data_IF_788572852814
#
_entry.id   IF_788572852814
#
_cell.length_a   1.000
_cell.length_b   1.000
_cell.length_c   1.000
_cell.angle_alpha   90.00
_cell.angle_beta   90.00
_cell.angle_gamma   90.00
#
_symmetry.space_group_name_H-M   'P 1'
#
loop_
_entity.id
_entity.type
_entity.pdbx_description
1 polymer ?
#
# COMPACT_ATOMS: atom_id res chain seq x y z
N UNK A 1 -13.75 -13.36 -11.72
CA UNK A 1 -13.15 -13.81 -10.73
C UNK A 1 -12.45 -14.98 -11.05
N UNK A 2 -10.75 -14.68 -10.77
CA UNK A 2 -9.88 -15.67 -11.02
C UNK A 2 -9.98 -16.45 -9.18
N UNK A 3 -10.38 -17.68 -9.36
CA UNK A 3 -10.31 -18.54 -8.50
C UNK A 3 -8.69 -18.50 -7.86
N UNK A 4 -8.32 -18.19 -6.62
CA UNK A 4 -6.99 -18.13 -6.40
C UNK A 4 -7.04 -19.77 -6.10
N UNK A 5 -6.37 -21.03 -7.19
CA UNK A 5 -6.95 -21.89 -6.51
C UNK A 5 -5.72 -22.69 -5.57
N UNK A 6 -5.99 -22.95 -4.44
CA UNK A 6 -5.16 -23.44 -3.42
C UNK A 6 -4.51 -24.60 -3.95
N UNK A 7 -3.15 -24.62 -4.04
CA UNK A 7 -2.36 -25.65 -4.59
C UNK A 7 -1.54 -26.22 -3.09
N UNK A 8 -1.62 -27.99 -3.24
CA UNK A 8 -1.01 -28.59 -2.22
C UNK A 8 0.18 -28.26 -2.34
N UNK A 9 1.23 -27.68 -1.30
CA UNK A 9 2.73 -27.13 -1.39
C UNK A 9 3.49 -28.90 -1.95
N UNK A 10 3.04 -29.88 -0.87
CA UNK A 10 3.86 -30.99 -1.45
C UNK A 10 3.70 -31.51 -2.46
N UNK A 11 2.79 -31.15 -3.31
CA UNK A 11 2.58 -31.91 -4.85
C UNK A 11 3.57 -31.09 -5.74
N UNK A 12 2.92 -29.44 -5.13
CA UNK A 12 3.91 -28.45 -6.23
C UNK A 12 5.56 -28.56 -6.14
N UNK A 13 5.71 -28.52 -5.06
CA UNK A 13 7.56 -29.33 -4.49
C UNK A 13 7.72 -29.81 -5.60
N UNK A 14 7.30 -31.30 -5.52
CA UNK A 14 7.86 -32.52 -6.01
C UNK A 14 7.37 -32.24 -7.19
N UNK A 15 6.46 -31.84 -8.38
CA UNK A 15 6.26 -31.35 -9.47
C UNK A 15 7.54 -30.21 -10.12
N UNK A 16 7.31 -29.13 -9.27
CA UNK A 16 9.32 -28.80 -9.95
C UNK A 16 9.99 -28.71 -9.73
N UNK A 17 10.04 -29.89 -8.74
CA UNK A 17 11.44 -30.95 -8.43
C UNK A 17 11.38 -31.68 -9.39
N UNK A 18 10.71 -32.28 -10.42
CA UNK A 18 10.44 -32.76 -10.84
C UNK A 18 10.80 -32.36 -12.34
N UNK A 19 10.99 -30.82 -12.70
CA UNK A 19 10.98 -30.02 -13.42
C UNK A 19 12.48 -29.25 -13.88
N UNK A 20 13.39 -29.81 -12.48
CA UNK A 20 14.54 -29.79 -12.33
C UNK A 20 14.22 -28.15 -11.72
N UNK A 21 13.72 -27.07 -10.90
CA UNK A 21 13.94 -26.38 -9.74
C UNK A 21 14.74 -27.27 -8.71
N UNK A 22 15.47 -26.80 -8.26
CA UNK A 22 16.20 -26.68 -6.39
C UNK A 22 15.66 -25.78 -5.69
N UNK A 23 14.95 -26.34 -4.82
CA UNK A 23 13.71 -25.51 -4.07
C UNK A 23 14.29 -24.93 -2.90
N UNK A 24 14.70 -24.25 -2.41
CA UNK A 24 15.69 -23.67 -0.92
C UNK A 24 14.36 -23.37 -0.15
N UNK A 25 13.72 -23.99 1.53
CA UNK A 25 12.89 -23.15 2.06
C UNK A 25 12.88 -22.21 2.47
N UNK A 26 12.17 -21.12 3.35
CA UNK A 26 12.20 -19.77 3.60
C UNK A 26 10.71 -19.54 4.10
N UNK A 27 10.16 -20.51 4.98
CA UNK A 27 9.11 -21.28 5.41
C UNK A 27 7.65 -20.72 5.06
N UNK A 28 7.30 -19.24 3.73
CA UNK A 28 5.93 -19.27 3.45
C UNK A 28 6.68 -19.74 1.91
N UNK A 29 7.56 -19.53 1.50
CA UNK A 29 7.89 -19.60 0.47
C UNK A 29 9.35 -20.15 -0.33
N UNK A 30 9.64 -20.54 -1.01
CA UNK A 30 10.60 -20.99 -2.17
C UNK A 30 11.31 -20.32 -2.47
N UNK A 31 12.98 -20.20 -2.49
CA UNK A 31 13.80 -19.92 -3.29
C UNK A 31 14.26 -20.90 -4.71
N UNK A 32 13.92 -20.45 -5.76
CA UNK A 32 15.13 -21.44 -7.17
C UNK A 32 15.67 -20.67 -7.88
N UNK A 33 16.58 -20.84 -8.61
CA UNK A 33 16.81 -20.34 -9.83
C UNK A 33 16.16 -20.88 -10.68
N UNK A 34 15.95 -20.03 -11.83
CA UNK A 34 15.21 -19.45 -13.29
C UNK A 34 15.54 -21.10 -13.88
N UNK A 35 15.61 -21.86 -14.46
CA UNK A 35 15.58 -23.19 -14.92
C UNK A 35 14.79 -22.84 -16.17
N UNK A 36 13.67 -21.95 -16.42
CA UNK A 36 12.67 -22.02 -17.54
C UNK A 36 13.88 -20.97 -18.26
N UNK A 37 14.99 -20.20 -17.86
CA UNK A 37 15.39 -19.57 -19.17
C UNK A 37 17.42 -19.63 -18.49
N UNK A 38 17.25 -21.18 -18.54
CA UNK A 38 19.01 -21.58 -18.15
C UNK A 38 19.64 -20.53 -17.28
N UNK A 39 19.39 -20.11 -16.01
CA UNK A 39 19.52 -19.56 -14.81
C UNK A 39 19.71 -20.38 -13.91
N UNK A 40 21.23 -20.25 -13.49
CA UNK A 40 21.57 -20.53 -12.07
C UNK A 40 21.59 -20.27 -10.79
N UNK A 41 21.05 -18.92 -10.70
CA UNK A 41 21.07 -17.89 -9.71
C UNK A 41 20.19 -18.79 -8.80
N UNK A 42 20.46 -19.47 -7.54
CA UNK A 42 19.50 -19.88 -6.81
C UNK A 42 18.09 -18.82 -6.19
N UNK A 43 18.81 -17.91 -6.09
CA UNK A 43 17.61 -17.01 -5.81
C UNK A 43 16.67 -15.84 -6.36
N UNK A 44 16.96 -16.77 -7.86
CA UNK A 44 16.43 -15.76 -8.91
C UNK A 44 14.45 -15.43 -8.71
N UNK A 45 13.96 -16.70 -8.40
CA UNK A 45 12.30 -16.92 -8.11
C UNK A 45 12.43 -17.27 -6.62
N UNK A 46 11.33 -16.41 -6.79
CA UNK A 46 9.93 -16.93 -4.95
C UNK A 46 8.98 -17.27 -5.38
N UNK A 47 8.97 -17.99 -4.87
CA UNK A 47 7.18 -18.85 -5.59
C UNK A 47 6.90 -19.06 -3.90
N UNK A 48 5.71 -18.61 -4.13
CA UNK A 48 4.97 -18.57 -2.35
C UNK A 48 4.22 -20.19 -2.60
N UNK A 49 4.42 -20.95 -1.56
CA UNK A 49 4.09 -22.27 -1.03
C UNK A 49 2.47 -22.86 -1.41
N UNK A 50 1.70 -21.86 -0.90
CA UNK A 50 0.11 -22.41 -1.09
C UNK A 50 -0.69 -21.79 -1.93
N UNK A 51 -0.11 -20.75 -2.73
CA UNK A 51 -0.57 -20.01 -3.52
C UNK A 51 -0.26 -20.22 -4.94
N UNK A 52 1.08 -20.94 -5.23
CA UNK A 52 1.66 -21.33 -6.38
C UNK A 52 2.43 -19.82 -7.26
N UNK A 53 1.79 -18.82 -6.69
CA UNK A 53 2.29 -17.27 -7.33
C UNK A 53 3.88 -17.51 -7.03
N UNK A 54 4.34 -16.93 -8.29
CA UNK A 54 5.94 -16.50 -8.21
C UNK A 54 5.91 -15.64 -9.11
N UNK A 55 7.26 -14.71 -8.59
CA UNK A 55 8.20 -14.17 -8.96
C UNK A 55 9.70 -14.11 -9.56
N UNK A 56 10.00 -13.94 -10.62
CA UNK A 56 11.30 -13.70 -11.17
C UNK A 56 11.90 -12.05 -10.76
N UNK A 57 13.21 -12.05 -10.20
CA UNK A 57 13.58 -10.79 -9.42
C UNK A 57 13.92 -10.12 -10.91
N UNK A 58 14.42 -11.13 -12.00
CA UNK A 58 14.80 -10.33 -13.62
C UNK A 58 14.00 -9.58 -14.30
N UNK A 59 12.69 -10.10 -13.88
CA UNK A 59 11.38 -9.16 -14.85
C UNK A 59 10.62 -8.31 -14.14
N UNK A 60 11.35 -7.62 -13.12
CA UNK A 60 10.59 -7.06 -11.71
C UNK A 60 9.91 -7.28 -10.83
N UNK A 61 9.44 -6.57 -10.15
CA UNK A 61 8.57 -7.21 -9.35
C UNK A 61 6.62 -7.60 -9.79
N UNK A 62 7.11 -8.49 -10.96
CA UNK A 62 5.74 -8.87 -11.37
C UNK A 62 5.37 -10.26 -10.71
N UNK A 63 4.33 -10.69 -10.38
CA UNK A 63 4.05 -12.51 -9.86
C UNK A 63 2.95 -12.57 -11.00
N UNK A 64 3.22 -13.84 -11.31
CA UNK A 64 2.76 -15.05 -11.98
C UNK A 64 2.23 -16.24 -11.23
N UNK A 65 0.80 -16.61 -11.93
CA UNK A 65 0.53 -18.13 -11.57
C UNK A 65 1.17 -18.87 -11.99
N UNK A 66 1.71 -20.02 -10.95
CA UNK A 66 2.41 -21.41 -11.04
C UNK A 66 2.50 -21.94 -12.33
N UNK A 67 1.19 -22.28 -12.87
CA UNK A 67 0.88 -22.66 -15.14
C UNK A 67 1.40 -21.61 -15.59
N UNK A 68 1.81 -20.38 -15.63
CA UNK A 68 2.66 -20.06 -16.17
C UNK A 68 4.52 -20.77 -16.20
N UNK A 69 4.86 -20.93 -14.63
CA UNK A 69 6.09 -21.78 -14.82
C UNK A 69 6.29 -22.49 -15.34
N UNK A 70 5.38 -23.42 -15.08
CA UNK A 70 5.32 -24.71 -16.33
C UNK A 70 5.19 -24.61 -17.27
N UNK A 71 4.45 -24.22 -17.95
CA UNK A 71 4.18 -23.61 -19.42
C UNK A 71 5.63 -22.79 -19.64
N UNK A 72 6.48 -22.14 -19.24
CA UNK A 72 7.64 -21.40 -19.58
C UNK A 72 8.72 -22.73 -19.61
N UNK A 73 8.63 -24.08 -18.71
CA UNK A 73 9.74 -24.62 -18.34
C UNK A 73 10.13 -25.94 -19.30
N UNK A 74 8.30 -26.22 -19.57
CA UNK A 74 8.15 -27.10 -20.77
C UNK A 74 7.77 -26.58 -22.16
N UNK A 75 7.91 -25.46 -22.63
CA UNK A 75 7.75 -24.86 -23.35
C UNK A 75 6.41 -25.14 -24.73
N UNK A 76 5.52 -25.36 -23.62
CA UNK A 76 4.54 -25.80 -24.26
C UNK A 76 2.81 -24.57 -23.66
N UNK A 77 1.93 -24.54 -24.55
CA UNK A 77 1.05 -23.59 -23.91
C UNK A 77 -0.22 -24.79 -24.06
N UNK A 78 -0.48 -26.33 -23.61
CA UNK A 78 -1.50 -27.29 -23.67
C UNK A 78 -1.64 -27.10 -22.50
N UNK A 79 -2.28 -26.95 -21.81
CA UNK A 79 -3.05 -27.11 -20.74
C UNK A 79 -3.10 -28.32 -20.02
N UNK A 80 -3.29 -29.43 -21.28
CA UNK A 80 -3.36 -30.73 -20.53
C UNK A 80 -2.42 -31.05 -20.27
N UNK A 81 -0.73 -30.55 -21.06
CA UNK A 81 0.14 -30.96 -20.39
C UNK A 81 0.77 -30.64 -18.98
N UNK A 82 -0.03 -29.39 -19.14
CA UNK A 82 0.37 -28.27 -17.86
C UNK A 82 -0.36 -29.03 -16.35
N UNK A 83 -1.79 -29.55 -16.38
CA UNK A 83 -2.24 -29.86 -15.71
C UNK A 83 -2.18 -30.82 -15.25
N UNK A 84 -0.92 -32.00 -16.02
CA UNK A 84 -0.35 -32.82 -15.43
C UNK A 84 0.41 -32.53 -14.28
N UNK A 85 1.08 -31.22 -13.93
CA UNK A 85 2.06 -30.67 -13.06
C UNK A 85 1.49 -30.32 -12.08
N UNK A 86 -0.03 -29.78 -12.68
CA UNK A 86 -0.86 -29.03 -11.25
C UNK A 86 -2.28 -29.90 -11.10
N UNK A 87 -1.70 -30.53 -10.03
CA UNK A 87 -3.09 -31.90 -9.98
C UNK A 87 -3.79 -30.96 -8.90
N UNK A 88 -5.20 -30.28 -8.91
CA UNK A 88 -6.11 -29.74 -8.48
C UNK A 88 -7.06 -30.42 -7.26
N UNK A 89 -6.50 -31.20 -6.35
CA UNK A 89 -7.26 -32.04 -5.72
C UNK A 89 -8.69 -31.36 -5.04
N UNK A 90 -9.78 -31.12 -5.55
CA UNK A 90 -11.41 -30.89 -5.08
C UNK A 90 -11.70 -31.09 -3.82
N UNK A 91 -11.31 -32.71 -3.78
CA UNK A 91 -11.98 -33.58 -2.72
C UNK A 91 -11.01 -33.30 -0.83
N UNK A 92 -9.88 -33.11 -1.39
CA UNK A 92 -9.10 -32.48 -0.48
C UNK A 92 -9.35 -31.12 0.25
N UNK A 93 -10.49 -30.47 -0.67
CA UNK A 93 -10.45 -28.63 -0.31
C UNK A 93 -11.72 -28.84 1.11
N UNK A 94 -12.46 -29.84 1.15
CA UNK A 94 -13.48 -30.26 2.03
C UNK A 94 -13.13 -30.58 3.92
N UNK A 95 -12.38 -31.72 3.36
CA UNK A 95 -12.12 -32.27 4.37
C UNK A 95 -10.55 -31.77 5.30
N UNK A 96 -9.86 -31.09 4.80
CA UNK A 96 -8.75 -29.52 5.41
C UNK A 96 -9.99 -28.27 5.80
N UNK A 97 -10.60 -28.87 7.07
CA UNK A 97 -10.74 -27.61 8.02
C UNK A 97 -9.79 -26.63 7.39
N UNK A 98 -9.89 -25.05 7.08
CA UNK A 98 -9.40 -24.40 6.93
C UNK A 98 -9.05 -23.79 8.30
N UNK A 99 -7.99 -24.23 8.99
CA UNK A 99 -7.57 -23.79 10.56
C UNK A 99 -7.02 -21.77 9.59
N UNK A 100 -7.56 -21.15 9.87
CA UNK A 100 -7.53 -19.78 9.55
C UNK A 100 -6.53 -19.69 10.92
N UNK A 101 -5.29 -19.58 10.66
CA UNK A 101 -4.19 -19.68 11.69
C UNK A 101 -4.45 -17.90 11.69
N UNK A 102 -5.33 -17.94 12.97
CA UNK A 102 -5.85 -16.60 13.18
C UNK A 102 -4.29 -15.75 13.88
N UNK A 103 -3.64 -15.19 12.52
CA UNK A 103 -1.80 -14.69 13.35
C UNK A 103 -2.91 -13.57 14.08
N UNK A 104 -2.54 -14.55 15.25
CA UNK A 104 -2.87 -12.48 16.46
C UNK A 104 -1.69 -12.03 16.17
N UNK A 105 -2.45 -10.56 16.17
CA UNK A 105 -1.54 -9.35 15.68
C UNK A 105 -0.91 -9.10 16.40
N UNK A 106 1.01 -9.21 16.34
CA UNK A 106 1.98 -8.80 17.02
C UNK A 106 1.40 -7.49 18.02
N UNK A 107 1.37 -7.54 18.98
CA UNK A 107 1.41 -6.30 20.23
C UNK A 107 2.69 -5.46 20.68
N UNK A 108 3.09 -4.64 20.19
CA UNK A 108 4.86 -4.46 20.97
C UNK A 108 4.08 -3.45 21.96
N UNK A 109 5.40 -3.39 23.45
CA UNK A 109 5.28 -2.64 24.51
C UNK A 109 5.51 -1.53 23.87
N UNK A 110 4.39 -0.38 25.06
CA UNK A 110 5.22 1.05 25.29
C UNK A 110 6.56 1.54 25.53
N UNK A 111 7.01 0.90 26.39
CA UNK A 111 8.59 0.43 26.81
C UNK A 111 9.11 0.82 25.56
N UNK A 112 8.98 0.56 24.77
CA UNK A 112 9.72 0.39 23.20
C UNK A 112 9.80 2.07 22.53
N UNK A 113 8.64 2.90 23.15
CA UNK A 113 8.85 4.53 22.82
C UNK A 113 9.94 4.90 23.70
N UNK A 114 9.84 5.07 24.93
CA UNK A 114 11.03 5.11 25.64
C UNK A 114 12.29 5.17 25.23
N UNK A 115 12.67 4.41 24.73
CA UNK A 115 14.42 4.09 23.98
C UNK A 115 14.13 4.86 23.02
N UNK A 116 13.12 5.70 22.46
CA UNK A 116 13.42 6.73 21.41
C UNK A 116 13.63 8.17 21.87
N UNK A 117 14.92 9.23 21.04
CA UNK A 117 15.41 9.81 21.20
C UNK A 117 14.62 11.04 20.62
N UNK A 118 14.14 11.93 21.30
CA UNK A 118 13.89 13.32 20.59
C UNK A 118 14.78 13.80 18.88
N UNK A 119 14.04 13.82 18.18
CA UNK A 119 14.80 13.85 16.96
C UNK A 119 13.25 14.98 15.76
N UNK A 120 13.83 16.28 15.83
CA UNK A 120 13.26 17.36 15.21
C UNK A 120 13.88 17.94 13.85
N UNK A 121 15.08 17.82 13.82
CA UNK A 121 15.88 18.60 12.49
C UNK A 121 15.65 18.05 11.50
N UNK A 122 15.16 16.40 11.33
CA UNK A 122 14.72 16.51 10.10
C UNK A 122 13.58 16.72 9.62
N UNK A 123 12.19 16.98 10.43
CA UNK A 123 11.05 17.18 9.99
C UNK A 123 11.02 19.20 10.59
N UNK A 124 11.81 19.57 11.51
CA UNK A 124 11.97 21.16 11.47
C UNK A 124 12.22 21.39 9.77
N UNK A 125 13.32 20.67 9.14
CA UNK A 125 13.95 21.64 7.94
C UNK A 125 12.25 20.75 6.57
N UNK A 126 11.70 20.47 7.10
CA UNK A 126 9.94 20.06 6.22
C UNK A 126 9.26 20.81 7.07
N UNK A 127 9.36 21.81 7.58
CA UNK A 127 8.64 22.69 8.52
C UNK A 127 7.29 22.18 9.20
N UNK A 128 7.52 20.81 9.94
CA UNK A 128 6.95 20.31 10.89
C UNK A 128 7.43 20.78 12.42
N UNK A 129 6.44 21.49 12.70
CA UNK A 129 6.25 21.93 14.26
C UNK A 129 6.73 21.15 15.13
N UNK A 130 6.92 20.80 16.69
CA UNK A 130 7.44 19.89 17.58
C UNK A 130 5.90 19.23 18.09
N UNK A 131 4.72 20.46 17.79
CA UNK A 131 3.28 20.03 18.48
C UNK A 131 3.19 18.46 17.38
N UNK A 132 3.15 19.10 16.61
CA UNK A 132 2.97 18.06 15.28
C UNK A 132 3.48 17.04 15.66
N UNK A 133 5.05 16.89 15.69
CA UNK A 133 5.62 15.18 16.40
C UNK A 133 5.43 14.94 16.97
N UNK A 134 5.33 15.54 18.41
CA UNK A 134 4.45 14.89 19.49
C UNK A 134 3.30 14.23 19.55
N UNK A 135 2.31 14.79 18.54
CA UNK A 135 1.11 14.13 18.18
C UNK A 135 1.53 12.70 17.56
N UNK A 136 2.20 13.23 16.54
CA UNK A 136 2.45 11.55 16.08
C UNK A 136 3.48 10.93 17.01
N UNK A 137 3.92 11.24 17.63
CA UNK A 137 4.40 10.56 19.14
C UNK A 137 5.92 9.88 18.38
N UNK A 138 6.52 10.52 17.48
CA UNK A 138 7.78 9.76 16.79
C UNK A 138 8.48 10.28 17.71
N UNK A 139 9.90 8.97 17.68
CA UNK A 139 11.21 9.79 18.21
C UNK A 139 12.12 8.83 16.99
N UNK A 140 13.50 8.73 17.20
CA UNK A 140 14.81 8.35 16.78
C UNK A 140 15.57 7.01 17.25
N UNK A 141 15.31 6.07 16.26
CA UNK A 141 15.89 4.50 17.01
C UNK A 141 17.50 4.45 17.17
N UNK A 142 18.14 4.82 18.18
CA UNK A 142 19.30 4.86 17.80
C UNK A 142 20.30 3.54 17.89
N UNK A 143 19.33 2.17 18.08
CA UNK A 143 19.55 0.76 18.64
C UNK A 143 18.17 -0.39 17.50
N UNK A 144 18.91 -1.50 17.34
CA UNK A 144 17.88 -2.67 16.43
C UNK A 144 17.56 -2.27 15.60
N UNK A 145 16.16 -2.97 14.80
CA UNK A 145 15.82 -3.30 13.93
C UNK A 145 15.78 -1.92 13.13
N UNK A 146 15.67 -0.70 13.75
CA UNK A 146 14.78 0.92 13.28
C UNK A 146 16.15 1.34 13.35
N UNK A 147 17.43 1.25 13.58
CA UNK A 147 18.60 1.83 14.01
C UNK A 147 18.94 2.87 12.70
N UNK A 148 19.02 4.19 12.97
CA UNK A 148 18.81 5.16 12.34
C UNK A 148 17.93 6.13 11.19
N UNK A 149 16.89 5.87 12.40
CA UNK A 149 15.22 6.20 11.31
C UNK A 149 14.45 6.80 12.76
N UNK A 150 13.45 7.67 11.86
CA UNK A 150 12.47 8.08 12.76
C UNK A 150 11.19 7.01 12.72
N UNK A 151 10.81 6.75 13.89
CA UNK A 151 9.75 5.92 14.19
C UNK A 151 8.73 6.44 14.69
N UNK A 152 7.70 6.25 13.84
CA UNK A 152 6.38 6.66 14.16
C UNK A 152 5.39 5.00 14.75
N UNK A 153 4.69 4.63 16.01
CA UNK A 153 3.98 4.09 16.52
C UNK A 153 2.51 3.73 15.89
N UNK A 154 1.98 2.84 15.36
CA UNK A 154 0.93 2.37 14.82
C UNK A 154 -0.11 1.88 16.17
N UNK A 155 -1.05 2.94 16.30
CA UNK A 155 -2.45 2.17 16.96
C UNK A 155 -3.47 1.33 16.61
N UNK A 156 -4.03 0.64 17.35
CA UNK A 156 -5.16 -0.24 17.22
C UNK A 156 -5.94 0.30 17.40
N UNK A 157 -7.37 0.06 17.46
CA UNK A 157 -8.35 0.91 18.33
C UNK A 157 -8.76 0.26 19.36
N UNK A 158 -7.93 -0.33 20.02
CA UNK A 158 -7.78 -0.12 21.55
C UNK A 158 -6.47 0.44 22.10
N UNK A 159 -6.12 1.10 21.21
CA UNK A 159 -4.92 2.23 21.88
C UNK A 159 -3.71 1.69 22.28
N UNK A 160 -3.45 -0.05 21.62
CA UNK A 160 -1.97 -0.95 22.04
C UNK A 160 -1.33 -0.25 20.23
N UNK A 161 0.18 -0.50 20.23
CA UNK A 161 1.05 -0.80 19.25
C UNK A 161 1.34 -2.19 18.75
N UNK A 162 0.63 -2.09 17.21
CA UNK A 162 0.66 -2.90 16.65
C UNK A 162 1.09 -2.94 15.68
N UNK A 163 2.48 -2.07 15.29
CA UNK A 163 3.13 -1.66 14.20
C UNK A 163 4.38 -0.57 14.61
N UNK A 164 4.97 -0.56 13.70
CA UNK A 164 6.26 1.04 13.87
C UNK A 164 6.10 1.59 11.87
N UNK A 165 6.40 2.29 11.97
CA UNK A 165 7.00 2.78 10.50
C UNK A 165 7.62 3.84 10.92
N UNK A 166 9.04 3.55 9.93
CA UNK A 166 10.09 4.11 10.55
C UNK A 166 10.89 4.85 8.86
N UNK A 167 11.16 6.00 9.02
CA UNK A 167 11.64 7.15 7.96
C UNK A 167 12.98 6.49 8.09
N UNK A 168 14.10 6.49 7.13
CA UNK A 168 15.98 6.76 7.44
C UNK A 168 15.77 8.52 6.93
N UNK A 169 16.99 8.88 8.19
CA UNK A 169 16.99 9.99 8.09
C UNK A 169 18.31 10.35 7.10
N UNK A 170 18.87 10.05 6.81
CA UNK A 170 19.84 9.56 5.37
C UNK A 170 19.48 8.62 4.64
N UNK A 171 19.18 9.18 3.56
CA UNK A 171 18.68 8.48 2.03
C UNK A 171 18.52 8.74 0.93
N UNK A 172 18.97 8.36 -0.24
CA UNK A 172 19.35 9.06 -1.50
C UNK A 172 19.08 7.42 -2.31
N UNK A 173 18.41 7.97 -3.48
CA UNK A 173 18.49 6.72 -4.82
C UNK A 173 19.52 5.61 -4.77
N UNK A 174 20.60 5.85 -4.47
CA UNK A 174 21.52 4.80 -4.83
C UNK A 174 21.87 4.34 -3.01
N UNK A 175 21.21 4.47 -2.06
CA UNK A 175 21.03 3.99 -0.92
C UNK A 175 20.59 2.38 -0.98
N UNK A 176 21.53 1.01 -0.35
CA UNK A 176 20.91 -0.23 -0.43
C UNK A 176 20.06 -0.76 0.54
N UNK A 177 19.50 0.43 1.33
CA UNK A 177 18.36 0.19 2.26
C UNK A 177 17.35 0.99 2.38
N UNK A 178 16.12 0.39 2.45
CA UNK A 178 14.91 1.15 1.95
C UNK A 178 15.03 2.68 2.73
N UNK A 179 14.29 3.28 1.93
CA UNK A 179 13.58 4.59 2.28
C UNK A 179 12.78 4.96 4.21
N UNK A 180 11.57 3.76 3.58
CA UNK A 180 11.05 3.50 4.65
C UNK A 180 11.04 2.21 5.17
N UNK A 181 10.89 1.51 6.41
CA UNK A 181 11.24 0.15 7.52
C UNK A 181 9.47 0.22 7.91
N UNK A 182 8.78 -1.01 7.80
CA UNK A 182 8.23 -1.21 8.51
C UNK A 182 8.23 -2.44 9.73
N UNK A 183 7.85 -2.49 10.79
CA UNK A 183 7.52 -3.66 11.74
C UNK A 183 5.92 -3.77 12.01
N UNK A 184 5.59 -4.81 11.74
CA UNK A 184 3.82 -5.28 11.77
C UNK A 184 3.75 -5.71 10.66
N UNK A 185 2.58 -5.88 10.06
CA UNK A 185 1.60 -5.83 8.91
C UNK A 185 0.73 -4.59 8.15
N UNK A 186 1.21 -4.16 7.75
CA UNK A 186 1.04 -2.44 7.45
C UNK A 186 -0.58 -2.81 6.40
N UNK A 187 -1.12 -3.92 6.30
CA UNK A 187 -2.41 -4.33 5.35
C UNK A 187 -3.22 -3.93 6.29
N UNK A 188 -3.31 -3.81 7.49
CA UNK A 188 -3.96 -3.86 9.34
C UNK A 188 -3.99 -2.44 9.40
N UNK A 189 -3.36 -1.60 8.91
CA UNK A 189 -3.42 -0.14 9.37
C UNK A 189 -3.68 0.87 9.25
N UNK A 190 -4.74 1.98 10.15
CA UNK A 190 -5.60 2.71 9.76
C UNK A 190 -4.73 3.75 10.35
N UNK A 191 -3.86 4.88 9.80
CA UNK A 191 -2.97 5.33 10.52
C UNK A 191 -3.12 7.28 9.93
N UNK A 192 -3.31 8.32 11.05
CA UNK A 192 -2.58 7.98 12.24
C UNK A 192 -4.65 7.90 12.95
N UNK A 193 -5.73 7.55 12.72
CA UNK A 193 -6.88 7.83 13.18
C UNK A 193 -6.86 6.80 15.07
N UNK A 194 -5.96 6.34 15.24
CA UNK A 194 -5.88 6.06 16.82
C UNK A 194 -4.95 6.84 17.48
N UNK A 195 -4.08 7.81 17.15
CA UNK A 195 -3.52 7.95 17.99
C UNK A 195 -3.94 9.16 18.37
N UNK A 196 -4.17 9.24 19.93
CA UNK A 196 -4.95 10.16 20.82
C UNK A 196 -4.31 11.13 21.21
N UNK A 197 -4.27 12.54 21.94
CA UNK A 197 -4.33 13.47 22.25
C UNK A 197 -5.01 13.49 23.24
N UNK A 198 -4.44 13.70 24.94
CA UNK A 198 -5.28 13.82 25.73
C UNK A 198 -6.71 12.66 25.77
N UNK A 199 -6.45 11.88 25.58
CA UNK A 199 -7.46 10.31 25.30
C UNK A 199 -8.24 10.51 24.38
N UNK A 200 -8.23 11.62 23.09
CA UNK A 200 -8.90 12.27 22.17
C UNK A 200 -8.56 11.75 20.88
N UNK A 201 -9.24 11.08 19.86
CA UNK A 201 -8.83 9.89 18.74
C UNK A 201 -9.19 11.99 17.65
N UNK A 202 -8.08 12.86 17.66
CA UNK A 202 -8.65 13.90 16.77
C UNK A 202 -8.89 13.77 15.34
N UNK A 203 -7.75 12.68 14.92
CA UNK A 203 -8.52 12.66 13.10
C UNK A 203 -9.98 12.26 13.11
N UNK A 204 -10.20 11.41 13.93
CA UNK A 204 -11.61 11.18 13.96
C UNK A 204 -12.60 11.89 13.82
N UNK A 205 -12.57 12.76 15.16
CA UNK A 205 -13.31 13.94 15.12
C UNK A 205 -13.33 15.11 14.24
N UNK A 206 -12.31 14.90 13.86
CA UNK A 206 -11.75 16.00 12.82
C UNK A 206 -12.72 15.56 11.05
N UNK A 207 -12.57 14.15 11.11
CA UNK A 207 -13.59 13.56 10.03
C UNK A 207 -15.05 13.62 10.07
N UNK A 208 -15.06 13.35 11.55
CA UNK A 208 -16.86 13.67 12.12
C UNK A 208 -17.26 15.04 11.54
N UNK A 209 -16.48 15.72 12.18
CA UNK A 209 -16.92 17.29 11.89
C UNK A 209 -17.05 17.82 10.46
N UNK A 210 -15.84 17.68 9.63
CA UNK A 210 -16.15 17.98 8.48
C UNK A 210 -16.59 17.04 7.24
N UNK A 211 -16.82 15.95 7.83
CA UNK A 211 -17.75 14.96 6.91
C UNK A 211 -16.66 14.49 5.68
N UNK A 212 -15.31 14.69 5.51
CA UNK A 212 -14.50 14.54 4.62
C UNK A 212 -12.80 13.91 5.06
N UNK A 213 -12.98 12.61 4.64
CA UNK A 213 -11.47 12.00 4.96
C UNK A 213 -10.69 12.60 3.55
N UNK A 214 -9.74 12.69 3.70
CA UNK A 214 -8.67 12.67 2.86
C UNK A 214 -7.51 11.80 3.07
N UNK A 215 -6.81 10.79 1.95
CA UNK A 215 -6.18 9.78 1.93
C UNK A 215 -4.92 10.17 1.00
N UNK A 216 -3.80 9.96 1.38
CA UNK A 216 -2.53 9.67 1.36
C UNK A 216 -1.59 8.95 1.27
N UNK A 217 -0.54 9.32 0.59
CA UNK A 217 0.49 7.82 0.27
C UNK A 217 1.56 8.10 1.59
N UNK A 218 1.68 8.59 2.09
CA UNK A 218 2.54 8.46 3.29
C UNK A 218 2.68 9.83 4.47
N UNK A 219 3.25 9.24 5.64
CA UNK A 219 2.88 9.54 6.95
C UNK A 219 4.00 11.16 6.78
N UNK A 220 4.81 11.44 5.87
CA UNK A 220 5.51 13.04 5.77
C UNK A 220 4.25 13.77 4.91
N UNK A 221 3.26 13.47 4.27
CA UNK A 221 1.94 14.11 3.59
C UNK A 221 0.87 14.47 4.88
N UNK A 222 0.79 13.05 5.96
CA UNK A 222 0.03 13.39 6.61
C UNK A 222 0.13 14.40 7.51
N UNK A 223 1.71 14.61 7.84
CA UNK A 223 2.12 15.50 9.03
C UNK A 223 2.40 16.59 8.36
N UNK A 224 2.17 17.21 6.80
CA UNK A 224 2.13 18.28 6.27
C UNK A 224 0.44 18.55 6.47
N UNK A 225 -0.64 17.85 6.41
CA UNK A 225 -1.35 18.75 6.24
C UNK A 225 -1.87 19.11 7.61
N UNK A 226 -1.58 17.87 8.54
CA UNK A 226 -2.31 18.19 9.96
C UNK A 226 -1.35 19.45 10.26
N UNK A 227 -0.29 19.76 10.20
CA UNK A 227 0.31 21.32 10.65
C UNK A 227 -0.37 22.13 10.16
N UNK A 228 -1.18 22.23 8.56
CA UNK A 228 -1.65 23.16 7.61
C UNK A 228 -3.42 22.89 8.40
N UNK A 229 -3.99 22.23 9.59
CA UNK A 229 -5.34 22.58 9.96
C UNK A 229 -6.10 20.84 9.64
N UNK A 230 -5.55 20.47 8.68
CA UNK A 230 -6.32 19.06 7.84
C UNK A 230 -6.04 17.71 8.72
N UNK A 231 -6.45 18.02 10.01
CA UNK A 231 -6.24 16.45 10.45
C UNK A 231 -7.21 15.11 10.46
N UNK A 232 -7.77 15.73 9.30
CA UNK A 232 -8.95 14.32 8.85
C UNK A 232 -8.48 13.68 7.31
N UNK A 233 -7.19 13.45 7.79
CA UNK A 233 -6.44 12.49 6.82
C UNK A 233 -5.30 11.16 7.40
N UNK A 234 -5.63 9.99 6.22
CA UNK A 234 -5.63 8.58 6.66
C UNK A 234 -4.22 8.14 5.49
N UNK A 235 -3.19 7.26 6.14
CA UNK A 235 -2.12 7.06 5.06
C UNK A 235 -2.23 5.68 4.31
N UNK A 236 -2.15 5.63 3.37
CA UNK A 236 -2.01 4.06 2.80
C UNK A 236 -1.12 3.12 2.77
N UNK A 237 0.31 4.26 3.32
CA UNK A 237 1.65 2.94 3.63
C UNK A 237 2.44 2.22 2.11
N UNK A 238 1.42 3.63 0.74
CA UNK A 238 2.01 3.20 -0.48
C UNK A 238 0.58 3.09 -1.38
N UNK A 239 1.00 2.92 -2.22
CA UNK A 239 -0.01 3.20 -3.88
C UNK A 239 -1.28 2.08 -3.73
N UNK A 240 -2.22 2.39 -2.41
CA UNK A 240 -3.40 1.10 -2.48
C UNK A 240 -4.08 1.35 -1.38
N UNK A 241 -5.30 1.41 -1.78
CA UNK A 241 -6.37 1.11 -0.67
C UNK A 241 -6.09 -0.41 0.46
N UNK A 242 -5.64 -0.40 1.66
CA UNK A 242 -5.98 -1.71 2.17
C UNK A 242 -7.38 -2.24 2.68
N UNK A 243 -7.82 -3.61 2.77
CA UNK A 243 -8.85 -4.32 2.87
C UNK A 243 -9.70 -3.28 4.78
N UNK A 244 -8.18 -2.77 5.23
CA UNK A 244 -8.98 -2.94 6.62
C UNK A 244 -9.29 -1.31 6.60
N UNK A 245 -8.55 -0.57 5.75
CA UNK A 245 -8.86 0.72 5.18
C UNK A 245 -10.25 1.02 4.87
N UNK A 246 -10.59 0.47 4.27
CA UNK A 246 -11.64 0.59 3.03
C UNK A 246 -12.80 0.19 3.77
N UNK A 247 -12.55 -1.11 5.16
CA UNK A 247 -13.61 -1.53 5.98
C UNK A 247 -14.15 -0.43 6.70
N UNK A 248 -12.33 0.64 7.38
CA UNK A 248 -12.76 1.33 8.40
C UNK A 248 -13.65 2.71 7.63
N UNK A 249 -13.42 3.02 6.27
CA UNK A 249 -13.98 4.12 5.40
C UNK A 249 -15.48 3.61 5.34
N UNK A 250 -15.48 2.39 5.08
CA UNK A 250 -17.44 1.89 5.22
C UNK A 250 -17.94 2.42 7.43
N UNK A 251 -17.39 2.43 8.00
CA UNK A 251 -17.09 2.78 9.66
C UNK A 251 -17.88 3.90 9.63
N UNK A 252 -16.31 5.11 9.14
CA UNK A 252 -16.33 6.28 9.55
C UNK A 252 -17.65 6.71 8.61
N UNK A 253 -17.93 6.45 7.52
CA UNK A 253 -19.08 6.61 6.28
C UNK A 253 -19.14 8.64 6.41
N UNK A 254 -18.23 8.55 5.89
CA UNK A 254 -17.56 9.77 5.15
C UNK A 254 -18.82 10.10 3.89
N UNK A 255 -18.97 11.68 4.03
CA UNK A 255 -19.82 12.21 3.10
C UNK A 255 -18.66 12.50 1.55
N UNK A 256 -17.67 12.92 2.05
CA UNK A 256 -16.60 12.96 1.17
C UNK A 256 -15.69 12.15 1.50
N UNK A 257 -14.49 11.33 0.17
CA UNK A 257 -13.14 11.01 0.63
C UNK A 257 -12.56 11.52 -1.18
N UNK A 258 -11.70 12.19 -0.34
CA UNK A 258 -10.76 12.50 -1.56
C UNK A 258 -9.33 11.76 -1.54
N UNK A 259 -8.97 11.22 -2.55
CA UNK A 259 -7.61 10.45 -2.68
C UNK A 259 -6.97 10.88 -2.93
N UNK A 260 -5.66 11.51 -2.75
CA UNK A 260 -4.65 12.78 -2.60
C UNK A 260 -3.43 12.30 -2.63
N UNK A 261 -2.91 11.39 -3.45
CA UNK A 261 -1.63 10.43 -3.52
C UNK A 261 -0.49 11.69 -4.58
N UNK A 262 0.99 11.26 -4.18
CA UNK A 262 2.24 12.58 -4.48
C UNK A 262 1.65 12.83 -6.19
N UNK A 263 1.73 14.03 -6.53
CA UNK A 263 1.23 14.41 -7.76
C UNK A 263 3.17 14.07 -8.45
N UNK A 264 3.43 12.94 -9.01
CA UNK A 264 4.73 12.77 -9.85
C UNK A 264 4.76 13.49 -11.59
N UNK A 265 4.21 14.33 -11.44
CA UNK A 265 3.90 15.42 -12.78
C UNK A 265 5.06 15.81 -13.70
N UNK A 266 6.30 15.39 -13.06
CA UNK A 266 7.54 15.42 -13.56
C UNK A 266 8.66 14.50 -14.24
N UNK A 267 7.59 13.08 -14.30
CA UNK A 267 8.21 11.56 -14.66
C UNK A 267 7.52 11.64 -15.64
N UNK A 268 7.86 10.57 -16.55
CA UNK A 268 7.11 10.39 -17.59
C UNK A 268 5.71 9.47 -17.79
N UNK A 269 5.80 8.95 -16.35
CA UNK A 269 4.21 8.82 -15.99
C UNK A 269 4.02 8.92 -14.38
N UNK A 270 3.08 9.63 -14.42
CA UNK A 270 2.48 9.85 -12.74
C UNK A 270 1.91 9.01 -12.45
N UNK A 271 2.89 8.07 -11.55
CA UNK A 271 2.38 7.04 -10.91
C UNK A 271 1.29 7.09 -9.61
N UNK A 272 1.31 8.51 -8.76
CA UNK A 272 -0.01 8.60 -8.33
C UNK A 272 -0.70 9.07 -8.66
N UNK A 273 -1.16 9.43 -10.06
CA UNK A 273 -2.25 9.41 -10.53
C UNK A 273 -2.49 8.51 -11.02
N UNK A 274 -2.22 7.57 -11.80
CA UNK A 274 -2.55 6.19 -11.79
C UNK A 274 -2.84 5.31 -10.83
N UNK A 275 -2.01 5.31 -9.62
CA UNK A 275 -2.86 4.83 -8.22
C UNK A 275 -3.93 5.11 -7.63
N UNK A 276 -4.09 6.64 -7.73
CA UNK A 276 -5.21 7.48 -7.33
C UNK A 276 -6.63 7.23 -8.19
N UNK A 277 -6.34 7.04 -9.41
CA UNK A 277 -7.63 6.78 -10.16
C UNK A 277 -7.70 5.33 -10.06
N UNK A 278 -6.99 4.49 -9.86
CA UNK A 278 -7.15 2.63 -9.67
C UNK A 278 -8.01 2.46 -7.90
N UNK A 279 -7.27 3.27 -6.60
CA UNK A 279 -7.92 3.41 -6.05
C UNK A 279 -9.42 4.11 -5.48
N UNK A 280 -9.79 5.10 -6.47
CA UNK A 280 -10.93 5.67 -6.81
C UNK A 280 -11.61 4.75 -7.61
N UNK A 281 -11.40 3.53 -8.09
CA UNK A 281 -12.13 3.01 -8.95
C UNK A 281 -12.79 1.71 -7.85
N UNK A 282 -11.55 1.41 -6.90
CA UNK A 282 -11.76 0.16 -6.38
C UNK A 282 -12.65 0.81 -5.33
N UNK A 283 -12.88 2.00 -4.32
CA UNK A 283 -13.50 2.55 -3.81
C UNK A 283 -14.91 2.43 -4.40
N UNK A 284 -15.24 2.35 -5.88
CA UNK A 284 -16.50 2.85 -6.35
C UNK A 284 -17.30 1.39 -6.50
N UNK A 285 -16.56 0.12 -5.79
CA UNK A 285 -17.18 -0.78 -4.93
C UNK A 285 -17.81 -0.51 -3.89
N UNK A 286 -17.83 -0.19 -3.13
CA UNK A 286 -18.72 0.23 -1.73
C UNK A 286 -18.81 1.87 -1.32
N UNK A 287 -18.63 2.67 -1.93
CA UNK A 287 -19.07 3.81 -2.27
C UNK A 287 -19.83 4.72 -3.21
N UNK A 288 -21.02 5.70 -3.58
CA UNK A 288 -20.94 6.14 -5.00
C UNK A 288 -20.04 7.07 -5.14
N UNK A 289 -19.69 6.81 -6.08
CA UNK A 289 -18.86 7.97 -6.76
C UNK A 289 -19.09 9.60 -7.05
N UNK A 290 -20.21 9.55 -6.60
CA UNK A 290 -20.66 11.23 -5.95
C UNK A 290 -19.65 11.71 -4.39
N UNK A 291 -19.43 10.67 -3.75
CA UNK A 291 -18.91 10.72 -2.49
C UNK A 291 -16.98 10.97 -2.92
N UNK A 292 -16.41 10.57 -4.19
CA UNK A 292 -14.90 9.83 -4.49
C UNK A 292 -14.87 11.51 -5.19
N UNK A 293 -13.25 11.56 -5.02
CA UNK A 293 -12.60 12.66 -5.74
C UNK A 293 -11.35 12.44 -5.43
N UNK A 294 -10.58 12.71 -6.99
CA UNK A 294 -9.25 12.89 -6.73
C UNK A 294 -8.49 14.41 -6.85
N UNK A 295 -7.84 14.51 -5.82
CA UNK A 295 -6.94 16.31 -6.04
C UNK A 295 -6.05 16.32 -5.37
N UNK A 296 -5.14 15.75 -6.55
CA UNK A 296 -3.41 15.31 -6.35
C UNK A 296 -2.98 17.34 -5.20
N UNK A 297 -1.79 17.00 -4.53
CA UNK A 297 -1.00 18.19 -4.27
C UNK A 297 -0.74 19.02 -5.56
N UNK A 298 -0.24 20.24 -4.99
CA UNK A 298 -0.21 21.53 -5.99
C UNK A 298 1.04 21.46 -6.03
N UNK A 299 2.11 20.50 -5.41
CA UNK A 299 3.76 20.34 -5.71
C UNK A 299 3.09 18.57 -6.05
N UNK A 300 4.83 18.35 -5.90
CA UNK A 300 5.04 16.92 -6.34
C UNK A 300 4.42 16.02 -4.36
N UNK A 301 4.30 16.62 -3.40
CA UNK A 301 3.75 16.08 -2.42
C UNK A 301 3.18 16.74 -1.57
N UNK A 302 2.71 16.80 -0.29
CA UNK A 302 2.13 17.57 0.68
C UNK A 302 3.02 18.31 1.52
N UNK A 303 4.56 17.46 1.58
CA UNK A 303 5.69 18.49 2.17
C UNK A 303 6.46 19.13 1.61
N UNK A 304 6.27 19.32 0.27
CA UNK A 304 6.77 20.11 -0.65
C UNK A 304 5.81 21.46 -0.77
N UNK A 305 4.70 21.15 -0.73
CA UNK A 305 3.91 21.91 -0.49
C UNK A 305 3.88 22.75 0.65
N UNK A 306 4.17 22.38 1.81
CA UNK A 306 4.82 22.98 3.19
C UNK A 306 5.85 23.68 3.35
N UNK A 307 6.75 23.43 2.35
CA UNK A 307 7.99 24.27 2.07
C UNK A 307 8.07 25.77 1.23
N UNK A 308 7.07 25.00 0.11
CA UNK A 308 6.72 26.32 -1.05
C UNK A 308 5.98 27.45 -0.18
N UNK A 309 4.97 26.92 0.72
CA UNK A 309 4.07 27.98 1.22
C UNK A 309 4.69 28.81 2.04
N UNK A 310 6.19 28.55 2.75
CA UNK A 310 6.92 29.25 3.73
C UNK A 310 7.63 30.29 2.83
N UNK A 311 8.05 29.96 1.43
CA UNK A 311 8.88 30.69 0.84
C UNK A 311 8.19 32.40 -0.14
N UNK A 312 7.19 32.79 0.92
CA UNK A 312 6.64 33.34 0.46
C UNK A 312 5.32 33.45 -1.10
N UNK A 313 5.50 32.46 -0.85
CA UNK A 313 3.85 31.97 -2.68
C UNK A 313 2.61 32.51 -1.24
N UNK A 314 1.56 32.25 -2.06
CA UNK A 314 0.09 32.46 -1.62
C UNK A 314 -0.15 31.02 -0.97
N UNK A 315 -0.54 30.83 -0.01
CA UNK A 315 -0.93 29.78 0.43
C UNK A 315 -1.46 28.40 -0.31
N UNK A 316 -0.64 27.54 -0.91
CA UNK A 316 -0.52 26.61 -1.12
C UNK A 316 -1.77 25.36 -1.19
N UNK A 317 -2.02 25.52 0.50
CA UNK A 317 -3.00 24.51 0.89
C UNK A 317 -4.15 25.46 0.77
N UNK A 318 -4.38 26.46 1.65
CA UNK A 318 -5.82 27.10 0.91
C UNK A 318 -5.96 27.19 -0.92
N UNK A 319 -5.25 27.20 -1.48
CA UNK A 319 -5.32 27.42 -3.04
C UNK A 319 -6.02 25.89 -3.61
N UNK A 320 -5.08 24.75 -2.59
CA UNK A 320 -5.08 23.29 -3.21
C UNK A 320 -6.50 22.82 -2.68
N UNK A 321 -7.17 23.79 -1.73
CA UNK A 321 -8.16 23.51 -1.13
C UNK A 321 -9.58 23.72 -1.94
N UNK A 322 -9.73 25.30 -2.46
CA UNK A 322 -10.08 25.43 -3.30
C UNK A 322 -10.28 25.30 -4.68
N UNK A 323 -9.59 24.72 -5.55
CA UNK A 323 -9.30 23.94 -6.40
C UNK A 323 -10.45 23.25 -6.82
N UNK A 324 -11.05 23.65 -7.78
CA UNK A 324 -12.30 23.22 -8.13
C UNK A 324 -11.82 21.84 -9.12
N UNK A 325 -12.38 20.81 -8.88
CA UNK A 325 -12.30 19.08 -9.56
C UNK A 325 -13.96 19.05 -10.47
N UNK A 326 -14.20 19.02 -11.66
CA UNK A 326 -15.48 18.81 -12.12
C UNK A 326 -15.49 17.10 -12.33
N UNK A 327 -16.32 16.90 -12.26
CA UNK A 327 -16.44 15.83 -11.94
C UNK A 327 -16.52 14.73 -13.18
N UNK A 328 -17.32 15.34 -14.43
CA UNK A 328 -16.96 14.55 -15.45
C UNK A 328 -15.88 14.26 -16.54
N UNK A 329 -15.34 15.90 -15.89
CA UNK A 329 -13.36 15.96 -16.42
C UNK A 329 -13.01 14.43 -15.86
N UNK A 330 -12.78 14.58 -14.26
CA UNK A 330 -12.60 13.44 -13.44
C UNK A 330 -12.76 12.24 -14.07
N UNK A 331 -14.04 12.01 -14.50
CA UNK A 331 -14.26 10.22 -14.84
C UNK A 331 -13.51 9.98 -15.93
N UNK A 332 -13.99 10.86 -16.82
CA UNK A 332 -13.31 10.93 -18.42
C UNK A 332 -11.98 10.27 -18.03
N UNK A 333 -11.27 11.10 -17.31
CA UNK A 333 -9.53 10.76 -17.40
C UNK A 333 -9.44 9.90 -16.89
N UNK A 334 -10.17 9.31 -15.56
CA UNK A 334 -10.01 8.02 -15.21
C UNK A 334 -9.96 6.73 -15.87
N UNK A 335 -11.32 6.98 -17.12
CA UNK A 335 -11.33 6.15 -18.35
C UNK A 335 -10.19 5.86 -18.78
N UNK A 336 -9.41 7.27 -19.33
CA UNK A 336 -8.52 7.06 -20.12
C UNK A 336 -7.28 6.64 -19.64
N UNK A 337 -6.99 6.54 -18.05
CA UNK A 337 -5.77 6.09 -18.12
C UNK A 337 -5.90 4.75 -17.10
N UNK A 338 -7.63 4.38 -17.11
CA UNK A 338 -7.66 2.86 -16.88
C UNK A 338 -7.40 2.19 -18.46
N UNK A 339 -7.40 2.41 -19.25
CA UNK A 339 -7.28 2.29 -20.63
C UNK A 339 -6.12 1.95 -21.02
N UNK A 340 -5.15 3.17 -20.97
CA UNK A 340 -3.81 3.27 -21.43
C UNK A 340 -3.01 2.45 -20.73
N UNK A 341 -3.22 2.33 -19.13
CA UNK A 341 -2.34 1.55 -18.19
C UNK A 341 -2.78 0.33 -17.77
N UNK A 342 -3.59 -0.58 -18.91
CA UNK A 342 -3.60 -1.88 -18.49
C UNK A 342 -4.44 -1.51 -17.41
N UNK A 343 -5.22 -1.29 -16.56
CA UNK A 343 -6.05 -2.07 -15.51
C UNK A 343 -6.64 -3.34 -15.59
N UNK A 344 -6.79 -3.65 -14.22
CA UNK A 344 -7.84 -4.97 -14.41
C UNK A 344 -9.06 -4.69 -15.12
N UNK A 345 -9.39 -6.07 -15.41
CA UNK A 345 -10.89 -5.74 -16.83
C UNK A 345 -11.93 -5.36 -15.68
N UNK A 346 -11.78 -5.89 -14.89
CA UNK A 346 -12.95 -5.48 -13.90
C UNK A 346 -12.94 -3.92 -13.34
N UNK A 347 -11.77 -3.68 -13.28
CA UNK A 347 -11.78 -2.01 -12.57
C UNK A 347 -11.63 -1.17 -14.29
N UNK A 348 -11.52 -1.43 -15.18
CA UNK A 348 -11.71 -0.46 -17.07
C UNK A 348 -13.09 -0.67 -16.89
N UNK A 349 -14.07 -2.38 -16.96
CA UNK A 349 -15.29 -2.17 -17.25
C UNK A 349 -16.17 -1.05 -15.80
N UNK A 350 -15.51 -0.72 -14.53
CA UNK A 350 -16.04 -0.07 -13.69
C UNK A 350 -16.04 1.38 -14.72
N UNK A 351 -15.00 1.63 -14.94
CA UNK A 351 -14.34 2.69 -15.61
C UNK A 351 -15.29 3.52 -16.60
N UNK A 352 -15.94 2.43 -17.32
CA UNK A 352 -16.75 2.67 -18.44
C UNK A 352 -18.17 2.61 -18.08
N UNK A 353 -18.64 2.22 -17.61
CA UNK A 353 -19.68 2.11 -16.83
C UNK A 353 -19.94 3.34 -16.10
N UNK A 354 -18.89 4.16 -15.24
CA UNK A 354 -19.09 5.46 -14.76
C UNK A 354 -19.46 6.40 -16.03
N UNK A 355 -18.24 6.42 -17.14
CA UNK A 355 -18.05 7.64 -17.98
C UNK A 355 -18.97 7.60 -19.12
N UNK A 356 -19.84 6.41 -18.99
CA UNK A 356 -21.07 6.23 -20.09
C UNK A 356 -22.38 6.88 -19.09
N UNK A 357 -22.12 6.42 -17.97
CA UNK A 357 -23.33 7.50 -16.82
C UNK A 357 -23.57 8.96 -16.72
N UNK A 358 -22.07 9.60 -17.73
CA UNK A 358 -21.76 10.85 -17.25
C UNK A 358 -22.45 11.56 -18.72
N UNK A 359 -22.47 10.95 -20.04
CA UNK A 359 -22.30 11.13 -21.51
C UNK A 359 -24.26 11.44 -21.33
#
# INVERSE_FOLDING_TARGET
MSQTSIVDPTQLKSSLESLGYNLRDFGSYWRAAAVYRGGDNSTALKIYKNSGVWTDFADGDKSYPIKRLISLTLNTKDDSVIDKYVKFDLQNIISNEVKEKIEMEKIYPESMLENLLPHLDFYSKKMISPDTLNFYKCGYATAGQLFRRIVFPIYNSQGEIHGFSARATIWNKDSTFPKWKHLGKKTNWVYPLHVKRGGVEIVREKIAETGTVIIVESIGDSMALFENGYANNLVTFGLGISSKLCSTLVELNPDKIIIAYNNDATSELNHGLVSSCKSYLQLCSVFDHTKLQIKLPLANDFSDMNLLTLEGQDNLFTLWENKTVKREAQIKKIYEIAVQNNFPQNLIKKAEELNESIS
#
